data_IF_212951721315
#
_entry.id   IF_212951721315
#
_cell.length_a   1.000
_cell.length_b   1.000
_cell.length_c   1.000
_cell.angle_alpha   90.00
_cell.angle_beta   90.00
_cell.angle_gamma   90.00
#
_symmetry.space_group_name_H-M   'P 1'
#
loop_
_entity.id
_entity.type
_entity.pdbx_description
1 polymer ?
#
# COMPACT_ATOMS: atom_id res chain seq x y z
N UNK A 1 -10.42 1.35 -13.14
CA UNK A 1 -10.97 1.40 -14.80
C UNK A 1 -9.54 0.72 -15.15
N UNK A 2 -10.39 -0.07 -16.52
CA UNK A 2 -9.93 -1.04 -17.16
C UNK A 2 -8.60 -0.87 -17.94
N UNK A 3 -8.87 0.37 -18.16
CA UNK A 3 -7.72 1.56 -19.21
C UNK A 3 -7.00 2.57 -18.55
N UNK A 4 -5.78 2.73 -19.09
CA UNK A 4 -4.42 3.85 -18.89
C UNK A 4 -5.27 5.12 -19.02
N UNK A 5 -4.97 5.94 -18.25
CA UNK A 5 -5.42 7.48 -17.78
C UNK A 5 -3.96 8.35 -17.80
N UNK A 6 -3.92 9.32 -18.47
CA UNK A 6 -2.98 10.40 -17.50
C UNK A 6 -3.12 10.38 -16.67
N UNK A 7 -1.54 10.61 -15.67
CA UNK A 7 -1.37 10.68 -14.66
C UNK A 7 -2.20 12.19 -13.67
N UNK A 8 -1.76 13.06 -14.65
CA UNK A 8 -2.64 14.19 -14.74
C UNK A 8 -3.77 14.38 -14.11
N UNK A 9 -4.66 13.16 -14.89
CA UNK A 9 -5.91 13.80 -14.94
C UNK A 9 -6.40 12.84 -12.90
N UNK A 10 -5.77 12.09 -13.08
CA UNK A 10 -5.91 10.98 -11.65
C UNK A 10 -5.63 12.06 -10.24
N UNK A 11 -4.15 12.69 -11.15
CA UNK A 11 -3.46 13.86 -9.48
C UNK A 11 -4.60 14.77 -9.74
N UNK A 12 -5.35 15.57 -10.69
CA UNK A 12 -6.39 16.57 -10.61
C UNK A 12 -7.88 15.84 -9.76
N UNK A 13 -7.89 14.35 -10.14
CA UNK A 13 -9.54 13.84 -9.61
C UNK A 13 -9.55 13.96 -8.47
N UNK A 14 -8.34 13.79 -7.56
CA UNK A 14 -7.80 13.61 -6.24
C UNK A 14 -7.54 14.47 -5.53
N UNK A 15 -6.72 15.50 -5.65
CA UNK A 15 -6.84 17.17 -5.52
C UNK A 15 -8.68 17.48 -5.42
N UNK A 16 -9.06 17.60 -6.42
CA UNK A 16 -9.90 18.12 -6.90
C UNK A 16 -11.21 17.35 -5.39
N UNK A 17 -11.04 16.37 -5.66
CA UNK A 17 -12.57 15.31 -5.03
C UNK A 17 -12.36 15.03 -3.58
N UNK A 18 -11.25 14.86 -3.40
CA UNK A 18 -10.94 14.11 -1.83
C UNK A 18 -9.75 14.39 -1.21
N UNK A 19 -8.62 15.15 -1.28
CA UNK A 19 -7.56 15.43 -1.12
C UNK A 19 -6.77 16.92 -1.25
N UNK A 20 -7.07 17.76 -0.91
CA UNK A 20 -6.54 19.32 -1.37
C UNK A 20 -5.85 19.49 -1.02
N UNK A 21 -4.31 19.60 -1.86
CA UNK A 21 -3.03 19.64 -1.85
C UNK A 21 -2.43 19.97 -2.88
N UNK A 22 -0.96 19.81 -2.49
CA UNK A 22 -0.10 20.19 -3.97
C UNK A 22 -0.23 19.01 -4.59
N UNK A 23 -0.59 19.22 -6.00
CA UNK A 23 -0.09 18.21 -7.10
C UNK A 23 1.15 17.64 -7.29
N UNK A 24 2.63 18.18 -7.30
CA UNK A 24 3.40 17.60 -7.05
C UNK A 24 3.49 16.13 -5.97
N UNK A 25 3.26 16.13 -4.81
CA UNK A 25 2.62 15.51 -3.69
C UNK A 25 1.72 14.23 -3.75
N UNK A 26 0.84 14.40 -4.63
CA UNK A 26 -0.24 13.77 -4.78
C UNK A 26 0.47 12.36 -6.35
N UNK A 27 1.60 13.56 -7.03
CA UNK A 27 1.91 12.67 -7.83
C UNK A 27 3.09 11.95 -7.58
N UNK A 28 3.90 12.06 -6.53
CA UNK A 28 5.06 11.58 -6.23
C UNK A 28 4.12 10.18 -5.10
N UNK A 29 3.38 10.34 -4.74
CA UNK A 29 2.59 8.99 -3.67
C UNK A 29 2.50 8.34 -5.20
N UNK A 30 1.67 8.33 -5.96
CA UNK A 30 0.83 7.74 -6.94
C UNK A 30 2.07 7.23 -7.74
N UNK A 31 3.37 7.95 -8.26
CA UNK A 31 4.98 7.09 -8.35
C UNK A 31 4.89 5.92 -7.72
N UNK A 32 5.39 6.28 -6.56
CA UNK A 32 5.39 5.33 -5.76
C UNK A 32 4.66 4.31 -5.23
N UNK A 33 3.32 4.26 -6.03
CA UNK A 33 2.68 2.71 -5.89
C UNK A 33 2.37 2.26 -7.06
N UNK A 34 3.73 2.56 -7.75
CA UNK A 34 3.87 1.95 -9.26
C UNK A 34 5.16 1.13 -9.04
N UNK A 35 6.08 1.54 -8.70
CA UNK A 35 7.65 0.87 -8.63
C UNK A 35 7.61 0.44 -7.29
N UNK A 36 8.33 -1.20 -8.66
CA UNK A 36 8.62 -2.38 -8.09
C UNK A 36 9.45 -2.48 -6.89
N UNK A 37 10.40 -1.35 -7.09
CA UNK A 37 11.60 -1.54 -5.82
C UNK A 37 11.23 -0.50 -4.57
N UNK A 38 9.56 0.05 -4.90
CA UNK A 38 9.81 0.47 -2.93
C UNK A 38 8.01 -0.01 -2.65
N UNK A 39 7.35 -1.06 -3.46
CA UNK A 39 5.76 -1.99 -2.98
C UNK A 39 6.55 -3.43 -3.89
N UNK A 40 6.22 -4.16 -2.62
CA UNK A 40 6.56 -5.31 -2.56
C UNK A 40 5.09 -6.01 -4.21
N UNK A 41 3.98 -5.48 -3.85
CA UNK A 41 2.93 -5.36 -4.44
C UNK A 41 2.39 -4.18 -4.84
N UNK A 42 2.54 -3.36 -6.22
CA UNK A 42 2.28 -2.75 -6.72
C UNK A 42 1.30 -2.43 -6.78
N UNK A 43 0.19 -0.84 -6.53
CA UNK A 43 -1.03 -1.23 -6.33
C UNK A 43 -1.56 -0.31 -8.09
N UNK A 44 -0.82 0.67 -8.51
CA UNK A 44 -0.66 0.82 -9.81
C UNK A 44 0.24 0.33 -10.81
N UNK A 45 -0.50 0.28 -12.29
CA UNK A 45 0.31 -0.16 -13.27
C UNK A 45 0.66 1.17 -13.80
N UNK A 46 1.80 1.18 -13.95
CA UNK A 46 2.27 2.72 -14.89
C UNK A 46 3.00 2.31 -16.43
N UNK A 47 2.81 3.01 -16.86
CA UNK A 47 3.16 3.57 -18.49
C UNK A 47 3.92 4.56 -18.61
N UNK A 48 5.14 4.66 -19.13
CA UNK A 48 6.44 5.86 -19.33
C UNK A 48 7.30 5.75 -18.11
N UNK A 49 7.87 6.39 -17.65
CA UNK A 49 9.35 6.72 -16.79
C UNK A 49 8.09 6.96 -15.56
N UNK A 50 8.66 6.39 -14.52
CA UNK A 50 8.17 6.45 -13.16
C UNK A 50 9.39 5.82 -11.95
N UNK A 51 10.84 6.73 -12.71
CA UNK A 51 12.05 6.66 -12.15
C UNK A 51 12.74 5.02 -11.85
N UNK A 52 13.76 5.58 -11.82
CA UNK A 52 14.87 3.90 -11.29
C UNK A 52 15.27 4.06 -10.09
N UNK A 53 15.58 2.92 -9.61
CA UNK A 53 16.16 2.52 -8.23
C UNK A 53 17.47 3.35 -7.97
N UNK A 54 18.14 3.81 -8.76
CA UNK A 54 19.68 4.36 -8.96
C UNK A 54 18.77 6.13 -8.96
N UNK A 55 17.60 6.65 -8.86
CA UNK A 55 17.43 7.89 -8.19
C UNK A 55 17.03 8.64 -9.38
N UNK A 56 17.06 7.86 -10.55
CA UNK A 56 16.45 8.63 -11.44
C UNK A 56 15.00 9.49 -11.18
N UNK A 57 14.41 10.39 -11.76
CA UNK A 57 13.20 11.14 -11.34
C UNK A 57 12.42 10.63 -12.28
N UNK A 58 11.06 10.35 -12.13
CA UNK A 58 10.27 10.18 -12.79
C UNK A 58 9.70 11.29 -13.85
N UNK A 59 9.24 10.78 -14.89
CA UNK A 59 8.80 11.90 -15.99
C UNK A 59 7.67 12.77 -15.34
N UNK A 60 7.84 14.16 -15.88
CA UNK A 60 6.01 14.84 -15.29
C UNK A 60 4.49 14.12 -15.65
N UNK A 61 3.97 14.64 -15.05
CA UNK A 61 2.68 13.46 -14.73
C UNK A 61 1.83 13.68 -16.24
N UNK A 62 1.81 14.74 -16.95
CA UNK A 62 1.92 14.65 -17.92
C UNK A 62 1.75 13.62 -19.36
N UNK A 63 3.48 13.56 -18.49
CA UNK A 63 3.69 11.98 -20.08
C UNK A 63 3.25 10.73 -19.75
N UNK A 64 2.91 10.40 -18.38
CA UNK A 64 3.19 9.21 -17.71
C UNK A 64 1.51 8.78 -17.33
N UNK A 65 1.07 7.83 -17.79
CA UNK A 65 -0.24 6.87 -17.60
C UNK A 65 -0.28 6.03 -16.61
N UNK A 66 -1.69 5.97 -16.30
CA UNK A 66 -1.58 4.72 -14.64
C UNK A 66 -3.23 4.20 -14.92
N UNK A 67 -3.31 2.84 -14.62
CA UNK A 67 -4.82 2.28 -14.02
C UNK A 67 -4.46 1.71 -13.03
N UNK A 68 -5.38 1.42 -11.77
CA UNK A 68 -4.96 0.27 -11.00
C UNK A 68 -4.65 -0.63 -11.47
N UNK A 69 -3.84 -1.51 -11.06
CA UNK A 69 -3.17 -3.14 -11.29
C UNK A 69 -4.28 -4.03 -10.69
N UNK A 70 -3.88 -5.13 -11.47
CA UNK A 70 -5.04 -6.93 -11.22
C UNK A 70 -5.69 -6.61 -9.44
N UNK A 71 -4.13 -6.65 -8.62
CA UNK A 71 -3.68 -7.06 -7.15
C UNK A 71 -4.64 -6.05 -6.64
N UNK A 72 -5.05 -4.63 -6.93
CA UNK A 72 -5.88 -3.42 -5.92
C UNK A 72 -7.24 -3.97 -6.31
N UNK A 73 -7.52 -4.41 -6.90
CA UNK A 73 -8.94 -4.88 -7.22
C UNK A 73 -9.39 -5.62 -6.12
N UNK A 74 -8.80 -5.93 -5.07
CA UNK A 74 -8.70 -6.90 -3.78
C UNK A 74 -9.41 -6.06 -3.24
N UNK A 75 -8.30 -4.86 -3.04
CA UNK A 75 -8.09 -3.88 -1.87
C UNK A 75 -9.85 -3.26 -2.08
N UNK A 76 -10.59 -2.82 -3.54
CA UNK A 76 -12.04 -2.45 -3.34
C UNK A 76 -12.88 -3.50 -3.75
N UNK A 77 -13.11 -4.56 -3.94
CA UNK A 77 -13.66 -5.43 -4.25
C UNK A 77 -15.10 -4.99 -3.10
N UNK A 78 -16.35 -5.28 -3.22
CA UNK A 78 -17.25 -5.18 -1.96
C UNK A 78 -17.66 -3.77 -1.81
N UNK A 79 -16.76 -2.75 -2.05
CA UNK A 79 -16.75 -1.50 -1.78
C UNK A 79 -18.44 -0.80 -1.49
N UNK A 80 -18.93 -1.51 -2.44
CA UNK A 80 -20.52 -0.74 -2.97
C UNK A 80 -21.25 -1.76 -1.92
N UNK A 81 -20.75 -2.84 -1.35
CA UNK A 81 -22.01 -3.62 -0.46
C UNK A 81 -21.97 -3.17 1.04
N UNK A 82 -21.90 -1.70 1.66
CA UNK A 82 -21.95 -1.71 2.57
C UNK A 82 -21.58 -2.22 3.70
N UNK A 83 -19.84 -3.05 3.57
CA UNK A 83 -19.59 -3.56 4.46
C UNK A 83 -18.23 -2.87 4.95
N UNK A 84 -18.11 -1.44 4.53
CA UNK A 84 -17.41 -0.19 5.28
C UNK A 84 -17.97 0.67 5.26
N UNK A 85 -17.49 1.84 6.45
CA UNK A 85 -17.86 2.76 6.73
C UNK A 85 -17.19 4.03 5.72
N UNK A 86 -18.38 5.03 5.27
CA UNK A 86 -18.06 6.08 4.16
C UNK A 86 -18.28 7.15 5.49
N UNK A 87 -17.75 8.64 4.84
CA UNK A 87 -17.43 9.69 5.29
C UNK A 87 -17.50 10.32 4.07
N UNK A 88 -18.19 12.04 4.80
CA UNK A 88 -17.98 12.89 4.04
C UNK A 88 -16.45 13.63 3.24
N UNK A 89 -16.04 13.88 1.97
CA UNK A 89 -15.01 14.67 1.94
C UNK A 89 -14.82 15.83 2.14
N UNK A 90 -13.97 16.77 2.32
CA UNK A 90 -13.45 17.85 2.39
C UNK A 90 -14.80 19.23 2.42
N UNK A 91 -15.30 18.76 1.64
CA UNK A 91 -16.30 20.09 0.68
C UNK A 91 -17.58 19.13 1.01
N UNK A 92 -18.41 18.24 1.83
CA UNK A 92 -19.29 17.58 1.52
C UNK A 92 -19.97 17.38 0.23
N UNK A 93 -19.17 17.42 -1.07
CA UNK A 93 -19.50 17.13 -2.30
C UNK A 93 -19.91 15.35 -2.70
N UNK A 94 -18.88 14.47 -1.91
CA UNK A 94 -18.20 13.35 -2.49
C UNK A 94 -18.11 13.20 -1.29
N UNK A 95 -18.25 11.25 -1.00
CA UNK A 95 -18.00 10.33 -0.30
C UNK A 95 -17.07 9.67 -0.28
N UNK A 96 -16.35 9.48 0.68
CA UNK A 96 -15.36 8.91 0.85
C UNK A 96 -15.20 7.45 1.44
N UNK A 97 -13.88 6.32 1.51
CA UNK A 97 -14.37 5.58 2.50
C UNK A 97 -13.47 5.79 3.71
N UNK A 98 -14.02 5.39 5.06
CA UNK A 98 -12.78 5.50 6.06
C UNK A 98 -12.15 4.59 6.13
N UNK A 99 -12.27 3.54 5.31
CA UNK A 99 -11.49 2.25 5.11
C UNK A 99 -11.28 1.74 4.28
N UNK A 100 -10.41 0.91 3.28
CA UNK A 100 -10.92 -0.27 2.03
C UNK A 100 -11.29 -1.44 2.60
N UNK A 101 -12.07 -1.60 1.71
CA UNK A 101 -12.67 -3.20 2.67
C UNK A 101 -11.47 -4.37 2.18
N UNK A 102 -10.39 -4.81 1.56
CA UNK A 102 -9.18 -5.09 1.73
C UNK A 102 -9.70 -6.43 1.94
N UNK A 103 -9.18 -7.35 0.55
CA UNK A 103 -9.77 -9.43 1.32
C UNK A 103 -8.00 -9.93 1.49
N UNK A 104 -6.79 -8.99 1.78
CA UNK A 104 -5.74 -9.10 2.11
C UNK A 104 -4.90 -8.20 2.79
N UNK A 105 -4.10 -8.70 4.03
CA UNK A 105 -3.48 -7.50 4.83
C UNK A 105 -2.21 -6.92 4.17
N UNK A 106 -3.13 -6.05 3.33
CA UNK A 106 -1.84 -5.04 2.49
C UNK A 106 -1.30 -3.96 3.26
N UNK A 107 -1.32 -4.04 4.57
CA UNK A 107 -0.81 -3.05 5.51
C UNK A 107 0.81 -3.75 5.73
N UNK A 108 0.90 -4.82 5.57
CA UNK A 108 1.63 -5.66 6.49
C UNK A 108 2.67 -6.68 4.81
N UNK A 109 1.67 -6.64 3.78
CA UNK A 109 2.46 -7.27 2.18
C UNK A 109 3.21 -5.97 1.77
N UNK A 110 2.37 -4.52 1.90
CA UNK A 110 3.28 -3.62 1.28
C UNK A 110 4.30 -2.42 2.58
N UNK A 111 3.61 -2.81 3.51
CA UNK A 111 4.30 -1.84 4.84
C UNK A 111 4.11 -0.80 4.91
N UNK A 112 4.50 -0.14 5.85
CA UNK A 112 3.79 1.73 5.97
C UNK A 112 5.01 2.65 6.82
N UNK A 113 4.72 3.39 6.05
CA UNK A 113 5.79 3.93 6.69
C UNK A 113 5.42 5.88 6.44
N UNK A 114 5.04 6.52 7.62
CA UNK A 114 4.79 7.79 8.11
C UNK A 114 5.31 8.72 8.90
N UNK A 115 5.56 9.94 9.48
CA UNK A 115 5.90 11.07 9.87
C UNK A 115 4.29 11.76 10.27
N UNK A 116 4.36 11.69 11.78
CA UNK A 116 2.88 13.07 12.20
C UNK A 116 3.49 13.50 13.26
N UNK A 117 3.08 14.83 13.36
CA UNK A 117 2.99 15.82 14.60
C UNK A 117 3.03 14.40 16.08
N UNK A 118 4.17 14.30 16.86
CA UNK A 118 4.11 13.21 18.20
C UNK A 118 3.59 12.33 18.35
N UNK A 119 3.67 11.14 16.51
CA UNK A 119 3.89 9.74 16.13
C UNK A 119 4.54 9.59 14.70
N UNK A 120 5.27 8.07 14.62
CA UNK A 120 5.67 7.82 13.79
C UNK A 120 5.00 6.46 13.60
N UNK A 121 5.04 6.16 12.20
CA UNK A 121 5.09 4.63 11.83
C UNK A 121 5.92 3.95 11.19
N UNK A 122 6.80 2.53 11.31
CA UNK A 122 7.64 2.43 10.39
C UNK A 122 7.16 0.63 10.20
N UNK A 123 6.12 0.44 9.70
CA UNK A 123 5.94 -1.75 9.36
C UNK A 123 6.71 -1.80 8.02
N UNK A 124 7.56 -2.61 8.37
CA UNK A 124 8.36 -3.25 7.04
C UNK A 124 7.25 -4.07 6.13
N UNK A 125 7.64 -4.25 4.46
CA UNK A 125 7.24 -5.10 4.29
C UNK A 125 7.48 -6.57 4.09
N UNK A 126 6.43 -7.60 3.79
CA UNK A 126 6.43 -8.96 4.27
C UNK A 126 5.89 -9.58 2.93
N UNK A 127 6.67 -11.44 3.00
CA UNK A 127 5.89 -11.96 1.61
C UNK A 127 4.81 -12.26 2.00
N UNK A 128 3.84 -12.31 0.41
CA UNK A 128 2.44 -12.77 -0.03
C UNK A 128 2.13 -13.85 0.97
N UNK A 129 3.10 -14.39 0.29
CA UNK A 129 2.21 -16.25 0.51
C UNK A 129 2.11 -16.23 2.38
N UNK A 130 3.56 -15.75 2.81
CA UNK A 130 3.62 -15.76 4.34
C UNK A 130 2.17 -15.61 5.17
N UNK A 131 2.40 -13.70 4.41
CA UNK A 131 0.93 -13.28 5.17
C UNK A 131 -0.36 -13.67 5.27
N UNK A 132 -0.65 -14.54 3.97
CA UNK A 132 -1.74 -15.29 3.20
C UNK A 132 -1.62 -16.83 4.84
N UNK A 133 -0.49 -17.43 4.86
CA UNK A 133 -0.66 -18.37 5.96
C UNK A 133 -1.00 -18.09 7.27
N UNK A 134 -0.57 -16.81 7.71
CA UNK A 134 -0.40 -16.63 8.91
C UNK A 134 -1.89 -16.39 8.98
N UNK A 135 -2.28 -15.36 7.89
CA UNK A 135 -3.65 -15.19 8.15
C UNK A 135 -4.56 -16.07 8.22
N UNK A 136 -4.29 -17.31 7.61
CA UNK A 136 -5.29 -18.53 7.91
C UNK A 136 -5.08 -18.64 9.32
N UNK A 137 -3.43 -19.37 9.67
CA UNK A 137 -3.40 -19.58 11.05
C UNK A 137 -4.30 -18.68 12.34
N UNK A 138 -4.45 -17.38 11.98
CA UNK A 138 -4.90 -16.46 12.62
C UNK A 138 -6.61 -16.67 12.81
N UNK A 139 -7.05 -16.57 11.96
CA UNK A 139 -8.50 -16.83 11.16
C UNK A 139 -9.10 -18.43 11.86
N UNK A 140 -8.28 -19.69 12.28
CA UNK A 140 -8.36 -21.02 12.71
C UNK A 140 -8.21 -20.80 13.92
N UNK A 141 -6.72 -19.90 14.83
CA UNK A 141 -6.64 -19.86 15.89
C UNK A 141 -6.47 -18.47 16.45
N UNK A 142 -7.85 -17.76 17.00
CA UNK A 142 -7.88 -16.52 17.47
C UNK A 142 -6.59 -15.86 18.13
N UNK A 143 -6.59 -16.93 19.30
CA UNK A 143 -5.83 -17.05 20.36
C UNK A 143 -4.00 -17.11 20.17
N UNK A 144 -3.98 -17.38 18.72
CA UNK A 144 -2.32 -17.65 18.57
C UNK A 144 -1.42 -16.74 18.72
N UNK A 145 -0.28 -16.93 19.46
CA UNK A 145 0.71 -16.39 19.71
C UNK A 145 1.44 -15.66 18.68
N UNK A 146 2.34 -14.51 18.60
CA UNK A 146 3.26 -14.26 18.03
C UNK A 146 3.92 -14.84 17.41
N UNK A 147 4.55 -15.67 18.33
CA UNK A 147 5.46 -16.69 18.48
C UNK A 147 5.37 -17.71 17.52
N UNK A 148 3.88 -17.91 17.44
CA UNK A 148 3.57 -18.95 16.44
C UNK A 148 3.23 -18.57 15.13
N UNK A 149 2.80 -17.21 15.34
CA UNK A 149 2.57 -16.25 14.01
C UNK A 149 4.21 -16.26 13.22
N UNK A 150 5.43 -16.16 13.69
CA UNK A 150 6.49 -16.30 13.05
C UNK A 150 6.77 -17.58 12.50
N UNK A 151 6.17 -18.62 12.63
CA UNK A 151 6.44 -19.89 11.83
C UNK A 151 5.96 -19.84 10.67
N UNK A 152 4.71 -19.07 10.74
CA UNK A 152 4.27 -18.88 8.96
C UNK A 152 5.12 -17.37 8.69
N UNK A 153 5.24 -16.55 9.17
CA UNK A 153 5.63 -15.18 8.65
C UNK A 153 7.04 -14.94 9.85
N UNK A 154 7.83 -15.73 9.05
CA UNK A 154 9.14 -15.61 9.69
C UNK A 154 10.21 -14.21 9.53
N UNK A 155 9.92 -13.23 8.97
CA UNK A 155 10.77 -11.92 8.88
C UNK A 155 9.87 -10.80 8.06
N UNK A 156 10.49 -9.66 7.93
CA UNK A 156 9.90 -8.16 6.68
C UNK A 156 10.65 -9.34 5.47
N UNK A 157 10.14 -9.02 4.30
CA UNK A 157 10.39 -9.03 2.70
C UNK A 157 10.46 -7.62 1.96
N UNK A 158 11.58 -7.96 1.69
CA UNK A 158 12.05 -6.44 1.07
C UNK A 158 11.65 -6.58 -0.61
N UNK A 159 11.05 -5.75 -1.13
CA UNK A 159 11.06 -5.88 -2.59
C UNK A 159 12.38 -5.31 -3.37
N UNK A 160 13.22 -4.65 -2.48
CA UNK A 160 14.90 -4.94 -3.19
C UNK A 160 15.67 -6.32 -2.55
N UNK A 161 14.93 -7.19 -2.38
CA UNK A 161 15.86 -8.28 -1.90
C UNK A 161 16.81 -8.16 -0.63
N UNK A 162 16.57 -7.30 -0.13
CA UNK A 162 17.82 -7.20 1.12
C UNK A 162 17.66 -8.19 2.08
N UNK A 163 18.55 -8.67 2.59
CA UNK A 163 19.28 -10.03 3.57
C UNK A 163 19.26 -8.92 5.18
N UNK A 164 18.17 -9.98 6.23
CA UNK A 164 18.26 -9.57 7.19
C UNK A 164 18.90 -10.98 8.17
N UNK A 165 20.39 -9.86 8.81
CA UNK A 165 21.38 -10.58 9.64
C UNK A 165 20.67 -11.03 11.10
N UNK A 166 20.90 -11.88 11.47
CA UNK A 166 20.18 -11.99 13.11
C UNK A 166 18.74 -12.37 13.13
N UNK A 167 18.27 -13.37 13.02
CA UNK A 167 16.82 -14.14 13.49
C UNK A 167 16.13 -13.59 15.14
N UNK A 168 17.29 -13.48 15.90
CA UNK A 168 16.66 -12.81 17.19
C UNK A 168 16.38 -11.36 17.12
N UNK A 169 16.92 -10.63 16.57
CA UNK A 169 16.62 -9.26 16.30
C UNK A 169 15.36 -9.00 15.74
N UNK A 170 14.58 -10.08 14.98
CA UNK A 170 13.54 -9.80 14.15
C UNK A 170 12.07 -10.38 15.08
N UNK A 171 12.72 -11.26 16.15
CA UNK A 171 11.71 -12.01 17.50
C UNK A 171 11.42 -10.84 18.04
N UNK A 172 12.34 -9.78 18.98
CA UNK A 172 12.18 -8.92 19.55
C UNK A 172 11.44 -7.69 19.02
N UNK A 173 11.77 -7.21 18.09
CA UNK A 173 11.45 -6.61 16.82
C UNK A 173 9.54 -6.93 16.90
N UNK A 174 9.04 -7.98 16.61
CA UNK A 174 7.90 -8.49 16.76
C UNK A 174 7.21 -8.49 18.14
N UNK A 175 7.79 -8.07 19.11
CA UNK A 175 7.06 -8.66 20.48
C UNK A 175 6.92 -6.84 21.24
N UNK A 176 7.56 -6.28 20.37
CA UNK A 176 7.32 -4.70 21.01
C UNK A 176 5.74 -4.02 20.04
#
# INVERSE_FOLDING_TARGET
SKQFRKSARVVGDVIGKYHPHGDQAVYDALVRLTQKFSMSLPLIDGQGNFGSIDGDPPAAMRYTETKLSKVSQYLVDDIEKNVIEFRNNYDETEKEPVVLPSQYPNLLVNGAGGIAVGMATSIPPHNLGEIIDGTMALINNKDIKIKDLMKHIPGPDFPTGGIIIGKNIIKEGYKT
#
